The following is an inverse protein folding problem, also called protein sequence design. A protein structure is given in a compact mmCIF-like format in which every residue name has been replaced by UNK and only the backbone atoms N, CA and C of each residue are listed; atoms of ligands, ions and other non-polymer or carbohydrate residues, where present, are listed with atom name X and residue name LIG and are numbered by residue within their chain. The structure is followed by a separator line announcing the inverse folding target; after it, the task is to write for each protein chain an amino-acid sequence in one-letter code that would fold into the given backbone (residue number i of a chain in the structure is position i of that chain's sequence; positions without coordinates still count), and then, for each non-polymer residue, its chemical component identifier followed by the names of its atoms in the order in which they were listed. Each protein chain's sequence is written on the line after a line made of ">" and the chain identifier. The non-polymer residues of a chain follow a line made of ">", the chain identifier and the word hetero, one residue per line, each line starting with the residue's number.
data_IF_941846814750
#
_entry.id   IF_941846814750
#
_cell.length_a   1.000
_cell.length_b   1.000
_cell.length_c   1.000
_cell.angle_alpha   90.00
_cell.angle_beta   90.00
_cell.angle_gamma   90.00
#
_symmetry.space_group_name_H-M   'P 1'
#
loop_
_entity.id
_entity.type
_entity.pdbx_description
1 polymer ?
#
# COMPACT_ATOMS: atom_id res chain seq x y z
N UNK A 1 0.87 6.16 -15.93
CA UNK A 1 1.99 5.53 -15.35
C UNK A 1 1.56 5.30 -13.48
N UNK A 2 2.29 4.48 -13.21
CA UNK A 2 2.13 3.75 -11.91
C UNK A 2 3.77 4.26 -11.58
N UNK A 3 3.83 4.88 -10.22
CA UNK A 3 5.02 4.98 -9.50
C UNK A 3 4.89 4.45 -8.36
N UNK A 4 5.85 3.53 -8.04
CA UNK A 4 6.02 2.45 -6.83
C UNK A 4 7.03 2.85 -6.25
N UNK A 5 7.05 2.64 -4.78
CA UNK A 5 8.44 2.18 -4.10
C UNK A 5 8.33 0.65 -3.21
N UNK A 6 9.26 -0.05 -3.47
CA UNK A 6 9.47 -1.88 -3.33
C UNK A 6 10.23 -1.25 -1.51
N UNK A 7 9.55 -1.79 -0.43
CA UNK A 7 10.21 -1.93 0.69
C UNK A 7 10.38 -2.90 1.37
N UNK A 8 11.49 -3.24 2.40
CA UNK A 8 11.19 -4.95 2.95
C UNK A 8 11.77 -3.97 4.41
N UNK A 9 10.99 -5.08 5.44
CA UNK A 9 11.37 -4.67 7.17
C UNK A 9 10.96 -5.62 7.70
N UNK A 10 11.73 -6.35 8.67
CA UNK A 10 11.13 -7.79 9.45
C UNK A 10 10.78 -8.78 8.19
N UNK A 11 11.74 -8.81 7.25
CA UNK A 11 10.75 -10.35 6.33
C UNK A 11 9.80 -9.76 5.67
N UNK A 12 9.03 -9.03 5.76
CA UNK A 12 7.76 -8.13 5.07
C UNK A 12 8.25 -7.81 4.16
N UNK A 13 7.37 -7.46 2.71
CA UNK A 13 7.58 -7.18 1.57
C UNK A 13 6.71 -6.36 1.18
N UNK A 14 6.46 -4.64 0.79
CA UNK A 14 5.25 -4.12 0.59
C UNK A 14 5.81 -2.72 -0.24
N UNK A 15 5.07 -3.35 -1.41
CA UNK A 15 5.07 -2.32 -2.75
C UNK A 15 3.75 -1.18 -2.66
N UNK A 16 4.32 -0.15 -1.87
CA UNK A 16 3.85 1.41 -2.21
C UNK A 16 3.49 1.63 -3.23
N UNK A 17 2.30 1.97 -3.77
CA UNK A 17 1.95 3.23 -4.97
C UNK A 17 1.42 4.33 -4.37
N UNK A 18 2.55 4.96 -4.75
CA UNK A 18 2.46 6.70 -4.73
C UNK A 18 1.55 7.51 -5.81
N UNK A 19 1.81 7.19 -7.46
CA UNK A 19 0.59 7.70 -7.75
C UNK A 19 0.31 6.77 -8.72
N UNK A 20 -0.78 7.20 -9.63
CA UNK A 20 -1.21 6.05 -10.86
C UNK A 20 -2.10 5.21 -10.55
N UNK A 21 -2.77 5.55 -9.61
CA UNK A 21 -4.18 4.56 -8.69
C UNK A 21 -5.40 4.67 -9.27
N UNK A 22 -6.20 4.04 -9.34
CA UNK A 22 -7.95 4.36 -9.71
C UNK A 22 -8.51 5.56 -9.12
N UNK A 23 -9.12 6.10 -9.34
CA UNK A 23 -10.04 7.21 -8.50
C UNK A 23 -10.88 6.33 -7.73
N UNK A 24 -10.71 6.42 -6.29
CA UNK A 24 -11.77 5.81 -5.50
C UNK A 24 -12.88 6.61 -4.59
N UNK A 25 -12.63 8.12 -5.05
CA UNK A 25 -13.36 9.03 -4.66
C UNK A 25 -12.77 9.55 -3.33
N UNK A 26 -13.42 10.71 -2.71
CA UNK A 26 -12.63 11.20 -1.34
C UNK A 26 -13.17 10.79 -0.08
N UNK A 27 -14.11 10.04 0.08
CA UNK A 27 -15.07 10.00 0.83
C UNK A 27 -14.28 8.74 2.20
N UNK A 28 -14.39 8.38 3.03
CA UNK A 28 -13.47 7.46 4.20
C UNK A 28 -13.30 6.52 3.74
N UNK A 29 -11.99 5.97 4.13
CA UNK A 29 -10.92 5.51 3.61
C UNK A 29 -11.18 3.62 3.22
N UNK A 30 -12.45 3.12 4.47
CA UNK A 30 -12.97 2.35 4.36
C UNK A 30 -14.10 1.76 3.41
N UNK A 31 -14.50 3.09 2.18
CA UNK A 31 -15.42 2.94 1.97
C UNK A 31 -14.66 2.96 -0.15
N UNK A 32 -13.67 4.25 -0.22
CA UNK A 32 -12.49 3.70 -1.21
C UNK A 32 -11.69 2.45 -1.20
N UNK A 33 -11.28 1.88 0.25
CA UNK A 33 -11.11 0.13 0.08
C UNK A 33 -11.91 -0.84 -0.32
N UNK A 34 -13.37 -0.65 -0.06
CA UNK A 34 -14.33 -1.32 -0.92
C UNK A 34 -14.23 -0.86 -2.36
N UNK A 35 -14.48 0.23 -3.04
CA UNK A 35 -14.45 0.59 -4.03
C UNK A 35 -13.25 -0.10 -5.17
N UNK A 36 -12.43 -0.37 -4.23
CA UNK A 36 -10.83 -0.90 -4.97
C UNK A 36 -11.07 -2.24 -4.99
N UNK A 37 -11.57 -3.01 -4.05
CA UNK A 37 -12.03 -4.27 -3.86
C UNK A 37 -12.85 -5.04 -4.91
N UNK A 38 -13.81 -4.08 -5.23
CA UNK A 38 -15.07 -4.41 -5.88
C UNK A 38 -14.74 -4.19 -7.70
N UNK A 39 -14.00 -3.55 -7.39
CA UNK A 39 -13.94 -2.36 -9.13
C UNK A 39 -12.61 -2.30 -9.63
N UNK A 40 -11.84 -3.04 -9.17
CA UNK A 40 -10.36 -2.52 -9.28
C UNK A 40 -9.54 -3.38 -9.00
N UNK A 41 -9.89 -5.01 -9.37
CA UNK A 41 -8.93 -5.84 -9.20
C UNK A 41 -7.99 -5.97 -9.97
N UNK A 42 -8.62 -5.82 -11.05
CA UNK A 42 -7.09 -5.27 -12.59
C UNK A 42 -5.86 -4.92 -11.95
N UNK A 43 -6.04 -3.50 -11.12
CA UNK A 43 -4.94 -2.86 -10.80
C UNK A 43 -4.35 -3.33 -9.56
N UNK A 44 -5.16 -3.88 -8.35
CA UNK A 44 -4.33 -4.56 -7.35
C UNK A 44 -3.55 -6.15 -7.67
N UNK A 45 -4.18 -6.46 -8.98
CA UNK A 45 -3.47 -7.67 -9.52
C UNK A 45 -2.01 -7.31 -10.63
N UNK A 46 -2.13 -6.23 -11.29
CA UNK A 46 -1.32 -5.24 -11.78
C UNK A 46 -0.06 -5.31 -10.55
N UNK A 47 -0.56 -4.48 -9.71
CA UNK A 47 0.57 -4.24 -8.75
C UNK A 47 1.73 -4.96 -8.07
N UNK A 48 0.75 -6.41 -7.94
CA UNK A 48 1.61 -7.64 -7.44
C UNK A 48 1.99 -8.20 -8.57
N UNK A 49 1.95 -8.05 -9.93
CA UNK A 49 2.24 -8.57 -10.89
C UNK A 49 3.84 -8.20 -10.96
N UNK A 50 4.65 -8.76 -11.52
CA UNK A 50 6.68 -8.96 -11.53
C UNK A 50 6.81 -9.62 -9.95
N UNK A 51 6.01 -10.38 -8.87
CA UNK A 51 6.34 -11.23 -8.07
C UNK A 51 6.52 -12.67 -8.36
N UNK A 52 6.42 -12.87 -9.00
CA UNK A 52 6.30 -14.38 -9.79
C UNK A 52 7.23 -15.45 -8.52
N UNK A 53 8.07 -14.48 -8.74
CA UNK A 53 9.98 -15.28 -7.69
C UNK A 53 9.49 -14.86 -6.38
N UNK A 54 8.64 -14.48 -5.84
CA UNK A 54 8.93 -13.81 -4.51
C UNK A 54 6.78 -14.15 -3.99
N UNK A 55 6.65 -15.15 -3.64
CA UNK A 55 4.95 -15.21 -2.33
C UNK A 55 5.24 -14.56 -1.28
N UNK A 56 4.43 -13.53 -1.33
CA UNK A 56 3.81 -12.89 -0.25
C UNK A 56 4.58 -11.26 0.25
N UNK A 57 4.21 -10.41 -1.11
CA UNK A 57 4.29 -9.15 -1.24
C UNK A 57 2.90 -8.50 -0.59
N UNK A 58 2.93 -7.74 0.08
CA UNK A 58 1.22 -6.63 -0.11
C UNK A 58 1.82 -5.34 -0.72
N UNK A 59 0.57 -4.77 -1.20
CA UNK A 59 0.36 -3.23 -1.83
C UNK A 59 0.01 -2.60 -0.92
N UNK A 60 0.10 -1.38 -1.06
CA UNK A 60 -0.53 -0.36 -0.07
C UNK A 60 -0.86 0.69 -1.38
N UNK A 61 -1.56 1.06 -1.70
CA UNK A 61 -1.87 2.51 -2.03
C UNK A 61 -1.72 4.04 -1.23
N UNK A 62 -1.24 4.75 -1.80
CA UNK A 62 -0.74 6.02 -0.70
C UNK A 62 -2.42 6.72 -1.34
N UNK A 63 -2.95 7.77 -0.33
CA UNK A 63 -4.05 8.16 -0.53
C UNK A 63 -3.97 9.11 0.32
N UNK A 64 -5.00 10.41 -0.17
CA UNK A 64 -5.03 11.58 0.79
C UNK A 64 -5.63 10.99 1.93
N UNK A 65 -5.49 11.18 3.22
CA UNK A 65 -6.34 11.08 4.51
C UNK A 65 -7.97 11.41 4.11
N UNK A 66 -8.97 10.92 4.68
CA UNK A 66 -10.15 11.76 4.94
C UNK A 66 -10.34 12.43 6.67
N UNK A 67 -9.04 11.50 7.56
CA UNK A 67 -9.63 11.99 8.98
C UNK A 67 -8.23 13.04 9.06
N UNK A 68 -9.06 14.18 9.80
CA UNK A 68 -8.24 15.43 10.11
C UNK A 68 -6.96 14.75 10.95
N UNK A 69 -5.98 15.55 11.08
CA UNK A 69 -4.77 15.46 11.83
C UNK A 69 -3.88 13.76 11.23
N UNK A 70 -4.18 13.42 10.12
CA UNK A 70 -3.36 11.88 9.46
C UNK A 70 -2.51 12.98 8.41
N UNK A 71 -1.47 12.45 8.48
CA UNK A 71 -0.12 12.57 7.53
C UNK A 71 0.10 11.81 6.23
N UNK A 72 -1.09 10.49 6.08
CA UNK A 72 -1.43 9.81 4.95
C UNK A 72 -2.07 9.09 5.23
N UNK A 73 -3.51 8.62 4.04
CA UNK A 73 -4.40 7.65 4.12
C UNK A 73 -3.82 6.23 3.15
N UNK A 74 -3.88 5.38 3.76
CA UNK A 74 -3.37 3.99 3.37
C UNK A 74 -4.54 3.02 2.71
N UNK A 75 -4.53 2.38 1.55
CA UNK A 75 -5.29 0.95 2.12
C UNK A 75 -4.32 0.07 1.43
N UNK A 76 -4.38 -1.10 2.00
CA UNK A 76 -3.93 -2.04 1.75
C UNK A 76 -4.08 -3.12 1.18
N UNK A 77 -3.53 -4.00 0.64
CA UNK A 77 -4.20 -5.43 -0.21
C UNK A 77 -3.34 -6.15 -0.61
N UNK A 78 -3.26 -7.40 -1.30
CA UNK A 78 -2.77 -8.83 -1.70
C UNK A 78 -3.48 -9.16 -2.68
N UNK A 79 -3.82 -10.54 -3.63
CA UNK A 79 -4.26 -10.96 -4.48
C UNK A 79 -5.49 -11.09 -4.01
N UNK A 80 -6.03 -11.42 -2.68
CA UNK A 80 -6.87 -12.09 -2.36
C UNK A 80 -8.14 -10.96 -1.74
N UNK A 81 -7.54 -9.58 -1.44
CA UNK A 81 -8.26 -8.79 -0.46
C UNK A 81 -7.89 -7.85 -0.15
N UNK A 82 -8.46 -6.86 0.84
CA UNK A 82 -7.93 -5.93 2.17
C UNK A 82 -7.37 -6.68 3.18
N UNK A 83 -5.92 -5.96 3.83
CA UNK A 83 -5.43 -6.43 4.56
C UNK A 83 -4.72 -5.35 5.58
N UNK A 84 -5.33 -5.65 7.50
CA UNK A 84 -4.68 -4.60 7.87
C UNK A 84 -2.75 -4.41 8.09
N UNK A 85 -2.61 -3.16 7.94
CA UNK A 85 -1.59 -2.79 8.13
C UNK A 85 -0.38 -3.51 9.58
N UNK A 86 0.58 -4.63 8.48
CA UNK A 86 1.89 -4.72 9.50
C UNK A 86 2.48 -4.05 10.03
N UNK A 87 2.95 -4.07 11.31
CA UNK A 87 3.95 -3.09 11.82
C UNK A 87 5.47 -3.06 11.01
N UNK A 88 5.81 -4.02 11.03
CA UNK A 88 6.46 -4.02 9.56
C UNK A 88 6.80 -3.16 8.41
N UNK A 89 4.98 -3.18 7.47
CA UNK A 89 4.57 -3.14 6.82
C UNK A 89 4.60 -1.29 7.01
N UNK A 90 4.00 -1.20 8.09
CA UNK A 90 4.40 0.85 8.39
C UNK A 90 5.36 1.09 8.64
N UNK A 91 6.58 0.26 9.42
CA UNK A 91 8.00 0.55 9.14
C UNK A 91 8.70 0.95 8.12
N UNK A 92 8.61 0.13 6.88
CA UNK A 92 8.79 0.11 6.18
C UNK A 92 8.04 1.18 4.60
N UNK A 93 6.66 1.42 5.25
CA UNK A 93 6.44 3.02 4.78
C UNK A 93 6.76 4.17 5.31
N UNK A 94 7.30 4.37 6.26
CA UNK A 94 7.72 5.25 7.72
C UNK A 94 8.71 5.80 6.88
N UNK A 95 9.63 4.82 6.81
CA UNK A 95 11.18 5.16 6.36
C UNK A 95 10.77 5.41 4.46
N UNK A 96 9.84 4.92 3.94
CA UNK A 96 9.88 5.18 2.44
C UNK A 96 9.18 6.75 2.35
N UNK A 97 8.47 7.22 3.07
CA UNK A 97 7.78 8.27 3.03
C UNK A 97 9.14 9.26 3.94
N UNK A 98 9.40 9.40 4.35
CA UNK A 98 10.81 9.97 5.14
C UNK A 98 11.93 10.29 4.13
N UNK A 99 11.96 8.90 3.15
CA UNK A 99 12.94 9.32 2.39
C UNK A 99 12.67 9.97 1.13
N UNK A 100 11.27 10.20 0.87
CA UNK A 100 10.50 10.99 -0.13
C UNK A 100 10.76 12.44 0.35
N UNK A 101 11.17 12.39 1.72
CA UNK A 101 10.63 13.90 1.77
C UNK A 101 9.48 14.33 2.47
N UNK A 102 8.56 13.24 2.44
CA UNK A 102 6.79 13.19 2.17
C UNK A 102 6.67 13.57 3.78
N UNK A 103 7.44 13.07 4.75
CA UNK A 103 7.55 13.10 5.79
C UNK A 103 8.73 13.42 6.71
N UNK A 104 8.85 14.42 7.92
CA UNK A 104 9.72 14.43 8.60
C UNK A 104 10.45 13.54 10.11
N UNK A 105 11.13 13.14 10.95
CA UNK A 105 11.14 13.20 12.47
C UNK A 105 10.17 14.01 12.87
N UNK A 106 9.24 13.30 13.82
CA UNK A 106 8.14 13.22 14.12
C UNK A 106 7.03 12.58 14.51
N UNK A 107 5.57 13.06 15.41
CA UNK A 107 4.77 11.84 15.35
C UNK A 107 3.57 11.99 14.22
N UNK A 108 3.37 10.96 13.65
CA UNK A 108 2.75 11.11 12.40
C UNK A 108 1.74 9.55 12.79
N UNK A 109 0.26 9.87 12.43
CA UNK A 109 -1.06 9.35 11.75
C UNK A 109 -0.95 8.81 10.70
N UNK A 110 -1.44 7.27 10.25
CA UNK A 110 -1.63 7.39 9.28
C UNK A 110 -3.69 6.90 9.35
N UNK A 111 -4.40 6.93 8.06
CA UNK A 111 -5.27 6.51 8.03
C UNK A 111 -5.24 5.06 7.43
N UNK A 112 -6.12 3.80 7.75
CA UNK A 112 -6.08 2.42 6.97
C UNK A 112 -7.79 2.68 6.86
N UNK A 113 -8.01 1.86 5.75
CA UNK A 113 -9.40 0.92 5.98
C UNK A 113 -9.52 0.16 7.44
N UNK A 114 -8.52 -0.12 8.12
CA UNK A 114 -9.07 -1.05 9.32
C UNK A 114 -8.84 0.02 10.64
N UNK A 115 -8.37 1.31 10.74
CA UNK A 115 -8.38 2.05 11.67
C UNK A 115 -6.96 3.38 11.54
N UNK A 116 -7.23 4.49 12.39
CA UNK A 116 -5.66 5.08 12.68
C UNK A 116 -4.34 3.85 12.69
N UNK A 117 -3.56 4.38 12.54
CA UNK A 117 -2.39 4.05 13.15
C UNK A 117 -1.04 5.35 13.22
N UNK A 118 -0.91 5.14 14.75
CA UNK A 118 0.21 6.44 15.03
C UNK A 118 1.78 5.55 15.09
N UNK A 119 2.89 6.76 15.01
CA UNK A 119 4.19 6.09 14.49
C UNK A 119 4.52 7.27 15.54
N UNK A 120 5.96 6.95 15.69
CA UNK A 120 6.63 8.00 16.12
C UNK A 120 8.12 7.65 15.22
N UNK A 121 8.90 9.09 13.96
CA UNK A 121 10.02 8.92 13.17
C UNK A 121 11.14 9.53 13.94
N UNK A 122 11.95 8.81 14.72
CA UNK A 122 13.25 9.44 15.20
C UNK A 122 14.03 10.02 14.44
N UNK A 123 14.89 11.33 15.00
CA UNK A 123 15.54 11.62 13.81
C UNK A 123 16.82 11.11 13.46
N UNK A 124 17.44 9.91 14.16
CA UNK A 124 17.82 8.98 13.85
C UNK A 124 17.86 7.91 12.37
N UNK A 125 16.45 8.28 12.30
CA UNK A 125 15.47 7.11 11.50
C UNK A 125 15.21 6.18 12.03
N UNK A 126 15.48 5.57 13.27
CA UNK A 126 14.18 4.80 14.22
C UNK A 126 12.95 5.52 13.91
N UNK A 127 12.01 4.08 14.24
CA UNK A 127 10.92 4.04 14.39
C UNK A 127 10.04 3.65 15.53
N UNK A 128 8.99 3.81 15.98
CA UNK A 128 8.24 3.64 17.08
C UNK A 128 7.11 3.01 16.64
N UNK A 129 6.03 2.23 16.96
CA UNK A 129 4.58 2.17 17.58
C UNK A 129 4.34 2.00 18.77
N UNK A 130 3.65 2.96 18.86
CA UNK A 130 2.79 3.24 20.45
C UNK A 130 1.58 2.24 20.16
N UNK A 131 1.51 1.38 21.68
CA UNK A 131 0.07 0.99 21.87
C UNK A 131 -0.42 -0.40 21.00
N UNK A 132 0.20 -1.14 20.48
CA UNK A 132 -0.34 -2.19 19.87
C UNK A 132 -1.25 -3.26 20.23
N UNK A 133 -2.26 -3.44 19.76
CA UNK A 133 -3.18 -4.65 20.35
C UNK A 133 -2.36 -6.38 19.72
N UNK A 134 -2.51 -7.18 20.68
CA UNK A 134 -1.67 -8.17 20.87
C UNK A 134 -1.87 -8.71 19.02
N UNK A 135 -1.05 -8.85 18.70
CA UNK A 135 -1.16 -9.21 17.35
C UNK A 135 -0.47 -8.11 16.06
N UNK A 136 0.27 -7.34 16.98
CA UNK A 136 0.39 -6.33 16.11
C UNK A 136 1.66 -5.22 16.90
N UNK A 137 3.09 -6.23 16.27
CA UNK A 137 4.20 -5.32 16.36
C UNK A 137 3.93 -3.92 17.24
N UNK A 138 4.19 -4.25 18.38
CA UNK A 138 4.36 -3.03 19.43
C UNK A 138 5.70 -3.16 19.78
N UNK A 139 6.60 -2.29 19.78
CA UNK A 139 8.28 -1.89 19.97
C UNK A 139 8.71 -0.66 19.22
N UNK A 140 10.15 -0.40 19.67
CA UNK A 140 11.23 0.42 18.84
C UNK A 140 11.93 -0.08 17.92
N UNK A 141 11.85 0.29 16.62
CA UNK A 141 12.33 -0.24 15.17
C UNK A 141 13.71 0.44 15.02
N UNK A 142 14.89 0.23 15.56
CA UNK A 142 16.53 0.88 14.80
C UNK A 142 16.54 0.34 13.53
N UNK A 143 17.15 1.47 12.93
CA UNK A 143 17.84 1.75 11.35
C UNK A 143 18.95 0.57 11.17
N UNK A 144 19.27 0.33 12.21
CA UNK A 144 20.18 -1.29 12.03
C UNK A 144 19.90 -2.62 12.15
N UNK A 145 18.34 -2.71 12.81
CA UNK A 145 18.01 -3.66 12.52
C UNK A 145 17.17 -4.32 10.86
N UNK A 146 17.38 -2.87 10.50
CA UNK A 146 16.60 -3.03 9.16
C UNK A 146 17.65 -2.34 7.97
N UNK A 147 19.56 -2.69 8.55
CA UNK A 147 20.16 -2.60 7.27
C UNK A 147 20.11 -3.47 6.44
N UNK A 148 19.35 -4.26 6.49
CA UNK A 148 18.76 -5.35 5.02
C UNK A 148 17.16 -4.43 4.43
N UNK A 149 17.19 -3.63 5.17
CA UNK A 149 15.86 -3.08 4.26
C UNK A 149 15.88 -2.49 3.37
N UNK A 150 16.55 -3.21 2.18
CA UNK A 150 16.37 -2.10 0.83
C UNK A 150 14.82 -1.37 0.20
N UNK A 151 15.20 0.16 0.54
CA UNK A 151 13.85 0.60 -0.52
C UNK A 151 14.58 0.92 -1.27
N UNK A 152 14.03 0.51 -2.89
CA UNK A 152 13.53 0.45 -3.75
C UNK A 152 13.07 1.15 -4.63
N UNK A 153 13.10 2.66 -4.80
CA UNK A 153 12.63 2.69 -5.72
C UNK A 153 12.18 2.78 -7.65
N UNK A 154 11.21 2.50 -7.89
CA UNK A 154 10.76 2.17 -9.34
C UNK A 154 9.70 2.88 -9.73
N UNK A 155 9.92 3.80 -11.00
CA UNK A 155 8.98 4.40 -11.62
C UNK A 155 8.86 3.35 -12.62
N UNK A 156 7.61 2.77 -12.39
CA UNK A 156 7.21 2.16 -14.33
C UNK A 156 6.07 2.50 -14.73
N UNK A 157 7.02 2.55 -16.08
CA UNK A 157 6.26 2.92 -17.06
C UNK A 157 5.21 2.45 -17.86
N UNK A 158 4.05 2.14 -17.63
CA UNK A 158 3.03 0.96 -18.04
C UNK A 158 2.87 1.26 -19.31
N UNK A 159 3.84 0.55 -20.04
CA UNK A 159 3.46 0.46 -21.93
C UNK A 159 2.83 -0.81 -21.95
N UNK A 160 1.50 -1.01 -22.31
CA UNK A 160 0.61 -1.96 -22.91
C UNK A 160 0.62 -3.31 -22.59
N UNK A 161 1.87 -3.50 -21.53
CA UNK A 161 2.03 -4.95 -21.46
C UNK A 161 0.88 -5.89 -20.53
N UNK A 162 -0.08 -4.97 -19.37
CA UNK A 162 -1.17 -4.92 -18.62
C UNK A 162 -2.28 -4.60 -19.47
N UNK A 163 -2.27 -4.47 -20.53
CA UNK A 163 -3.95 -3.69 -21.59
C UNK A 163 -4.20 -4.98 -22.63
N UNK A 164 -3.78 -6.03 -22.23
CA UNK A 164 -4.37 -6.96 -23.54
C UNK A 164 -5.90 -7.94 -22.50
N UNK A 165 -7.04 -7.80 -22.69
CA UNK A 165 -8.26 -8.26 -22.11
C UNK A 165 -8.25 -9.36 -23.57
N UNK A 166 -8.17 -10.78 -22.69
CA UNK A 166 -8.13 -11.81 -23.96
C UNK A 166 -7.31 -13.00 -23.97
N UNK A 167 -6.40 -12.90 -22.62
CA UNK A 167 -5.83 -14.22 -22.18
C UNK A 167 -6.10 -14.99 -20.87
N UNK A 168 -7.19 -14.99 -20.39
CA UNK A 168 -8.26 -15.65 -19.62
C UNK A 168 -9.07 -16.81 -20.52
N UNK A 169 -8.29 -17.47 -21.30
CA UNK A 169 -9.21 -18.37 -21.17
C UNK A 169 -9.39 -19.75 -20.20
N UNK A 170 -10.75 -19.53 -19.96
CA UNK A 170 -10.85 -20.91 -18.84
C UNK A 170 -11.41 -20.44 -17.59
N UNK A 171 -12.54 -19.45 -17.30
CA UNK A 171 -13.97 -19.98 -16.31
C UNK A 171 -14.49 -18.89 -16.81
N UNK A 172 -15.63 -19.67 -16.97
CA UNK A 172 -17.08 -19.55 -16.98
C UNK A 172 -17.88 -18.49 -16.30
N UNK A 173 -18.13 -17.78 -17.87
CA UNK A 173 -19.35 -16.59 -17.93
C UNK A 173 -20.58 -16.79 -16.46
N UNK A 174 -20.81 -15.10 -16.41
CA UNK A 174 -21.85 -14.06 -16.49
C UNK A 174 -21.70 -12.66 -15.81
N UNK A 175 -22.35 -12.08 -16.39
CA UNK A 175 -22.88 -10.76 -16.30
C UNK A 175 -21.66 -9.74 -16.20
N UNK A 176 -21.44 -9.28 -17.29
CA UNK A 176 -21.73 -7.49 -17.61
C UNK A 176 -22.17 -6.94 -18.47
N UNK A 177 -23.37 -6.34 -18.72
CA UNK A 177 -24.48 -5.98 -19.60
C UNK A 177 -23.97 -4.67 -20.02
N UNK A 178 -23.53 -4.04 -20.79
CA UNK A 178 -23.45 -2.73 -21.65
C UNK A 178 -24.30 -1.93 -21.08
N UNK A 179 -23.56 -0.47 -20.52
CA UNK A 179 -24.46 0.72 -20.36
C UNK A 179 -23.52 2.09 -21.05
N UNK A 180 -23.35 2.19 -22.18
CA UNK A 180 -23.16 3.29 -22.97
C UNK A 180 -23.56 4.43 -22.91
N UNK A 181 -22.92 5.66 -22.16
CA UNK A 181 -23.64 6.81 -22.01
C UNK A 181 -22.94 8.10 -23.18
N UNK A 182 -23.72 8.61 -23.71
CA UNK A 182 -23.62 9.44 -24.78
C UNK A 182 -22.56 10.26 -25.57
#
# INVERSE_FOLDING_TARGET
>A
MISIIDTRADGARMRLVLEGGPDLGRGPLSKRAQCLLQWHEHFRVAVLADTRDTPGIAGALLCEPHAPGCSAGLIVFDSDGLLPLSGAGLVGLTLALARLGRIVAGRHRFETASGMVDVLLHGDGSVSIPGGRQGSAEGVYSPAAFSHAGISIHSYKSTERFLRPGQWKGRSRSCFRTAAVR
#
